data_IF_724191162290
#
_entry.id   IF_724191162290
#
_cell.length_a   1.000
_cell.length_b   1.000
_cell.length_c   1.000
_cell.angle_alpha   90.00
_cell.angle_beta   90.00
_cell.angle_gamma   90.00
#
_symmetry.space_group_name_H-M   'P 1'
#
loop_
_entity.id
_entity.type
_entity.pdbx_description
1 polymer ?
#
# COMPACT_ATOMS: atom_id res chain seq x y z
N UNK A 1 -0.49 12.85 18.10
CA UNK A 1 0.03 13.30 16.90
C UNK A 1 -0.62 13.54 15.74
N UNK A 2 -1.59 14.70 15.35
CA UNK A 2 -2.09 14.40 14.38
C UNK A 2 -1.64 14.30 12.84
N UNK A 3 -1.65 13.71 12.13
CA UNK A 3 -1.37 13.75 10.65
C UNK A 3 -1.56 15.16 10.05
N UNK A 4 -0.65 15.71 9.82
CA UNK A 4 -1.26 17.24 8.79
C UNK A 4 -1.63 16.94 7.41
N UNK A 5 -2.58 17.69 7.42
CA UNK A 5 -3.99 17.56 6.39
C UNK A 5 -3.25 17.99 4.65
N UNK A 6 -2.39 19.11 5.01
CA UNK A 6 -1.64 19.77 3.89
C UNK A 6 -0.18 19.37 3.26
N UNK A 7 0.85 18.79 4.00
CA UNK A 7 1.65 18.31 3.31
C UNK A 7 1.23 16.73 2.68
N UNK A 8 -0.06 16.90 2.54
CA UNK A 8 -0.55 15.35 1.92
C UNK A 8 -1.20 15.49 0.58
N UNK A 9 -1.82 16.83 0.85
CA UNK A 9 -2.59 17.48 -0.60
C UNK A 9 -1.72 17.66 -1.55
N UNK A 10 -0.91 17.87 -0.82
CA UNK A 10 0.64 18.41 -2.16
C UNK A 10 1.35 17.21 -2.66
N UNK A 11 1.27 16.35 -2.05
CA UNK A 11 1.36 14.99 -2.72
C UNK A 11 1.13 14.41 -4.01
N UNK A 12 -0.25 14.87 -4.31
CA UNK A 12 -1.56 14.84 -5.38
C UNK A 12 -0.73 15.54 -6.62
N UNK A 13 -0.64 17.08 -6.60
CA UNK A 13 -0.14 17.74 -7.16
C UNK A 13 1.41 17.82 -7.28
N UNK A 14 2.48 17.25 -6.63
CA UNK A 14 3.86 17.24 -6.63
C UNK A 14 3.95 15.91 -7.73
N UNK A 15 2.93 14.83 -7.80
CA UNK A 15 3.09 14.05 -8.50
C UNK A 15 2.04 14.41 -9.89
N UNK A 16 1.54 15.02 -10.35
CA UNK A 16 0.83 15.63 -11.47
C UNK A 16 -0.44 15.47 -11.30
N UNK A 17 -1.15 14.74 -10.82
CA UNK A 17 -2.30 14.03 -10.41
C UNK A 17 -3.69 15.18 -9.84
N UNK A 18 -4.87 15.72 -10.51
CA UNK A 18 -5.61 16.41 -10.10
C UNK A 18 -6.22 16.22 -8.41
N UNK A 19 -6.19 16.86 -7.75
CA UNK A 19 -6.70 16.73 -6.11
C UNK A 19 -8.01 16.28 -6.20
N UNK A 20 -8.96 15.23 -5.91
CA UNK A 20 -9.97 15.07 -5.84
C UNK A 20 -10.64 14.49 -4.76
N UNK A 21 -11.80 14.80 -4.23
CA UNK A 21 -12.28 13.98 -3.11
C UNK A 21 -11.68 12.80 -2.84
N UNK A 22 -11.82 12.09 -3.51
CA UNK A 22 -11.66 10.02 -3.73
C UNK A 22 -9.88 9.74 -3.53
N UNK A 23 -9.28 10.70 -4.07
CA UNK A 23 -7.81 10.94 -4.54
C UNK A 23 -7.34 11.35 -2.59
N UNK A 24 -7.82 12.34 -2.33
CA UNK A 24 -7.52 12.72 -1.02
C UNK A 24 -7.51 11.69 0.34
N UNK A 25 -9.06 10.95 0.16
CA UNK A 25 -9.40 9.78 1.01
C UNK A 25 -8.61 9.22 1.09
N UNK A 26 -8.48 8.72 -0.55
CA UNK A 26 -7.42 6.93 -0.95
C UNK A 26 -5.81 7.82 0.13
N UNK A 27 -4.99 8.56 -0.17
CA UNK A 27 -4.34 9.21 0.20
C UNK A 27 -4.09 8.86 2.11
N UNK A 28 -5.51 9.58 2.87
CA UNK A 28 -5.54 9.69 3.63
C UNK A 28 -5.37 8.10 4.63
N UNK A 29 -6.07 6.77 3.48
CA UNK A 29 -6.10 5.48 4.39
C UNK A 29 -4.92 4.86 4.36
N UNK A 30 -4.50 5.48 3.09
CA UNK A 30 -2.88 4.75 2.55
C UNK A 30 -1.50 5.48 4.00
N UNK A 31 -2.09 6.32 4.63
CA UNK A 31 -1.57 6.27 6.49
C UNK A 31 -1.71 5.80 7.19
N UNK A 32 -3.24 5.32 7.17
CA UNK A 32 -3.37 5.05 8.19
C UNK A 32 -3.09 3.29 8.50
N UNK A 33 -3.07 2.34 7.66
CA UNK A 33 -2.47 1.15 7.34
C UNK A 33 -1.36 1.06 6.65
N UNK A 34 -0.67 -0.04 6.55
CA UNK A 34 0.72 -0.22 5.61
C UNK A 34 0.30 -0.65 4.27
N UNK A 35 -0.05 -1.58 4.32
CA UNK A 35 -1.20 -2.14 2.87
C UNK A 35 -2.24 -2.20 2.86
N UNK A 36 -2.92 -2.02 1.53
CA UNK A 36 -4.59 -2.09 1.19
C UNK A 36 -4.51 -3.05 0.10
N UNK A 37 -5.61 -3.55 -0.32
CA UNK A 37 -6.32 -4.35 -1.07
C UNK A 37 -7.46 -3.58 -2.01
N UNK A 38 -7.69 -3.42 -3.18
CA UNK A 38 -8.94 -2.33 -3.90
C UNK A 38 -9.83 -3.04 -3.01
N UNK A 39 -10.36 -4.32 -3.09
CA UNK A 39 -11.36 -4.31 -1.78
C UNK A 39 -11.66 -3.51 -1.03
N UNK A 40 -11.20 -3.42 -0.23
CA UNK A 40 -10.20 -3.31 1.22
C UNK A 40 -10.77 -1.32 1.47
N UNK A 41 -10.35 -0.92 -0.18
CA UNK A 41 -10.24 0.63 -0.09
C UNK A 41 -11.66 0.54 -0.45
N UNK A 42 -12.38 -0.02 -1.14
CA UNK A 42 -13.79 -0.09 -2.18
C UNK A 42 -14.75 -0.30 -0.58
N UNK A 43 -14.40 -0.72 0.12
CA UNK A 43 -15.00 -0.67 1.37
C UNK A 43 -15.20 0.28 2.14
N UNK A 44 -14.25 1.20 2.11
CA UNK A 44 -14.12 2.32 2.98
C UNK A 44 -14.51 3.82 2.14
N UNK A 45 -14.64 4.10 0.78
CA UNK A 45 -14.91 5.00 0.18
C UNK A 45 -16.27 4.12 -0.15
N UNK A 46 -17.30 4.53 0.74
CA UNK A 46 -18.70 4.14 0.55
C UNK A 46 -18.82 5.13 -0.57
N UNK A 47 -19.20 6.44 -1.17
CA UNK A 47 -19.52 6.76 -2.26
C UNK A 47 -18.89 6.43 -3.56
N UNK A 48 -17.80 6.00 -3.24
CA UNK A 48 -17.23 5.22 -5.14
C UNK A 48 -17.22 4.12 -5.30
N UNK A 49 -17.54 4.02 -6.70
CA UNK A 49 -17.96 3.15 -7.12
C UNK A 49 -16.34 2.03 -7.41
N UNK A 50 -16.67 0.44 -7.42
CA UNK A 50 -15.38 -0.21 -8.19
C UNK A 50 -14.46 0.51 -8.60
N UNK A 51 -15.17 0.56 -10.11
CA UNK A 51 -14.02 1.17 -11.42
C UNK A 51 -13.41 2.35 -10.80
N UNK A 52 -13.98 3.75 -10.15
CA UNK A 52 -13.50 4.65 -9.59
C UNK A 52 -11.92 4.01 -8.74
N UNK A 53 -12.12 3.33 -7.82
CA UNK A 53 -11.29 3.10 -7.18
C UNK A 53 -9.63 2.10 -7.66
N UNK A 54 -10.31 1.10 -8.47
CA UNK A 54 -9.54 0.79 -9.57
C UNK A 54 -8.56 1.93 -10.46
N UNK A 55 -9.21 2.87 -11.18
CA UNK A 55 -8.74 3.75 -11.94
C UNK A 55 -7.83 4.13 -10.90
N UNK A 56 -8.42 4.86 -9.50
CA UNK A 56 -6.94 5.75 -9.05
C UNK A 56 -6.03 4.92 -8.51
N UNK A 57 -6.53 4.02 -8.22
CA UNK A 57 -5.36 3.01 -8.02
C UNK A 57 -3.94 2.53 -9.08
N UNK A 58 -4.25 2.78 -10.27
CA UNK A 58 -3.89 2.81 -11.47
C UNK A 58 -2.94 3.87 -11.82
N UNK A 59 -3.96 5.09 -11.72
CA UNK A 59 -2.96 6.59 -12.03
C UNK A 59 -2.14 6.51 -10.77
N UNK A 60 -2.35 6.33 -9.10
CA UNK A 60 -1.66 6.26 -8.58
C UNK A 60 -0.20 5.69 -8.44
N UNK A 61 -0.26 4.14 -8.55
CA UNK A 61 0.65 3.50 -9.36
C UNK A 61 1.33 4.11 -10.22
N UNK A 62 0.86 4.96 -11.61
CA UNK A 62 1.59 4.89 -12.73
C UNK A 62 2.67 6.54 -12.25
N UNK A 63 2.15 7.16 -11.77
CA UNK A 63 2.88 8.14 -11.35
C UNK A 63 3.96 8.03 -9.84
N UNK A 64 3.84 6.54 -9.51
CA UNK A 64 4.97 6.24 -8.39
C UNK A 64 4.19 7.09 -6.88
N UNK A 65 3.24 7.07 -6.77
CA UNK A 65 2.63 7.54 -5.42
C UNK A 65 2.55 6.38 -4.41
N UNK A 66 1.81 5.43 -5.38
CA UNK A 66 1.68 3.57 -4.24
C UNK A 66 2.87 2.95 -5.46
N UNK A 67 2.81 1.65 -4.57
CA UNK A 67 3.36 0.53 -5.14
C UNK A 67 2.58 -0.29 -4.51
N UNK A 68 2.80 -1.82 -5.72
CA UNK A 68 2.28 -2.83 -5.08
C UNK A 68 3.14 -3.37 -4.27
N UNK A 69 2.76 -4.67 -3.12
CA UNK A 69 3.67 -5.22 -2.30
C UNK A 69 3.70 -6.77 -2.56
N UNK A 70 2.79 -7.07 -3.47
CA UNK A 70 3.13 -8.85 -3.83
C UNK A 70 1.52 -8.72 -3.53
N UNK A 71 1.18 -10.45 -3.98
CA UNK A 71 -0.23 -10.86 -3.96
C UNK A 71 -0.12 -11.89 -2.66
N UNK A 72 -0.92 -11.74 -1.82
CA UNK A 72 -1.50 -12.35 -0.90
C UNK A 72 -2.58 -13.39 -1.48
N UNK A 73 -2.84 -14.33 -1.62
CA UNK A 73 -3.76 -15.10 -2.03
C UNK A 73 -4.08 -14.45 -3.39
N UNK A 74 -5.19 -14.13 -3.94
CA UNK A 74 -6.26 -13.62 -5.06
C UNK A 74 -6.21 -12.03 -5.01
N UNK A 75 -5.20 -11.17 -4.42
CA UNK A 75 -6.01 -9.93 -4.40
C UNK A 75 -4.01 -9.16 -3.64
N UNK A 76 -4.03 -8.42 -5.27
CA UNK A 76 -2.85 -7.59 -4.75
C UNK A 76 -2.99 -6.50 -3.53
N UNK A 77 -1.91 -5.90 -3.12
CA UNK A 77 -1.86 -4.95 -1.41
C UNK A 77 -1.06 -3.91 -2.32
N UNK A 78 -1.55 -2.92 -2.03
CA UNK A 78 -0.48 -1.48 -2.50
C UNK A 78 -0.37 -1.21 -0.86
N UNK A 79 0.88 -0.02 -0.64
CA UNK A 79 1.25 0.84 -0.22
C UNK A 79 1.76 2.01 -0.53
N UNK A 80 1.91 2.99 0.17
CA UNK A 80 3.04 4.42 0.24
C UNK A 80 4.24 3.94 -0.41
N UNK A 81 5.07 4.75 -1.61
CA UNK A 81 5.87 4.48 -2.21
C UNK A 81 7.19 4.87 -1.68
N UNK A 82 7.20 6.25 -0.75
CA UNK A 82 7.46 7.09 -0.03
C UNK A 82 8.04 6.13 1.66
N UNK A 83 7.82 4.94 1.92
CA UNK A 83 8.02 4.37 2.53
C UNK A 83 9.87 4.12 3.17
N UNK A 84 10.83 3.92 4.16
CA UNK A 84 11.66 3.07 4.14
C UNK A 84 11.99 2.10 3.59
N UNK A 85 12.93 1.42 3.10
CA UNK A 85 12.85 0.26 2.03
C UNK A 85 12.96 -1.13 3.43
N UNK A 86 11.86 -1.74 3.25
CA UNK A 86 11.84 -3.18 3.92
C UNK A 86 11.36 -4.33 2.82
N UNK A 87 11.19 -5.14 3.54
CA UNK A 87 10.81 -6.91 2.83
C UNK A 87 9.30 -7.14 3.31
N UNK A 88 8.59 -7.66 2.45
CA UNK A 88 7.21 -7.87 2.77
C UNK A 88 7.36 -9.86 3.14
N UNK A 89 6.64 -10.55 4.02
CA UNK A 89 6.53 -11.63 4.63
C UNK A 89 5.31 -11.63 4.51
N UNK A 90 4.71 -12.62 3.15
CA UNK A 90 3.32 -13.09 3.27
C UNK A 90 3.24 -14.70 3.93
N UNK A 91 1.92 -14.38 5.17
CA UNK A 91 1.91 -15.54 5.53
C UNK A 91 0.69 -16.47 4.85
N UNK A 92 1.32 -17.74 4.86
CA UNK A 92 0.90 -19.02 4.78
C UNK A 92 -0.50 -19.69 4.88
N UNK A 93 -0.69 -18.98 6.50
CA UNK A 93 -2.12 -19.49 7.00
C UNK A 93 -3.09 -18.57 7.19
N UNK A 94 -2.69 -17.29 7.41
CA UNK A 94 -3.76 -16.12 7.33
C UNK A 94 -4.10 -15.39 6.15
N UNK A 95 -3.25 -15.31 5.26
CA UNK A 95 -2.93 -14.63 4.22
C UNK A 95 -2.50 -13.24 4.30
N UNK A 96 -2.13 -12.65 5.63
CA UNK A 96 -1.82 -11.25 6.00
C UNK A 96 -0.36 -10.98 5.49
N UNK A 97 0.09 -10.28 5.55
CA UNK A 97 1.55 -9.70 4.68
C UNK A 97 1.77 -8.77 5.54
N UNK A 98 2.94 -9.54 6.66
CA UNK A 98 3.57 -9.03 7.30
C UNK A 98 4.73 -7.34 6.59
N UNK A 99 5.45 -6.54 6.99
CA UNK A 99 6.74 -5.75 6.67
C UNK A 99 8.04 -6.23 8.19
N UNK A 100 9.25 -6.78 7.36
CA UNK A 100 10.10 -6.93 7.71
C UNK A 100 11.12 -6.02 7.87
N UNK A 101 12.36 -5.71 8.44
CA UNK A 101 13.57 -5.06 7.81
C UNK A 101 13.95 -6.15 7.01
N UNK A 102 14.36 -5.66 5.70
CA UNK A 102 15.04 -6.49 4.36
C UNK A 102 16.37 -6.69 4.90
N UNK A 103 16.04 -8.37 4.83
CA UNK A 103 17.57 -8.70 5.02
C UNK A 103 18.63 -8.68 4.08
N UNK A 104 18.28 -8.04 3.11
CA UNK A 104 19.66 -8.03 1.88
C UNK A 104 19.74 -6.17 1.86
N UNK A 105 19.39 -5.50 2.71
CA UNK A 105 19.92 -3.90 2.44
C UNK A 105 21.03 -3.59 2.01
N UNK A 106 22.00 -3.98 1.28
CA UNK A 106 23.30 -4.02 0.96
C UNK A 106 22.94 -3.95 -0.70
N UNK A 107 22.08 -4.22 -1.68
CA UNK A 107 21.85 -4.55 -2.82
C UNK A 107 22.05 -2.54 -3.59
N UNK A 108 22.96 -2.80 -4.80
CA UNK A 108 22.71 -0.93 -5.19
C UNK A 108 21.37 -1.28 -6.32
N UNK A 109 21.31 -2.16 -6.92
CA UNK A 109 20.12 -2.42 -7.72
C UNK A 109 18.54 -2.72 -6.94
N UNK A 110 17.56 -2.23 -7.47
CA UNK A 110 16.28 -2.17 -7.56
C UNK A 110 15.80 -3.85 -7.04
N UNK A 111 15.51 -4.39 -6.16
CA UNK A 111 15.09 -5.79 -5.74
C UNK A 111 13.67 -5.99 -5.02
N UNK A 112 13.49 -7.41 -5.64
CA UNK A 112 11.96 -8.10 -5.13
C UNK A 112 12.34 -9.18 -4.34
N UNK A 113 11.88 -9.04 -2.65
CA UNK A 113 12.14 -9.98 -2.53
C UNK A 113 10.99 -10.75 -1.78
N UNK A 114 10.45 -11.65 -2.00
CA UNK A 114 9.05 -12.83 -1.11
C UNK A 114 9.69 -13.29 -0.81
N UNK A 115 9.41 -13.27 0.41
CA UNK A 115 8.87 -14.10 1.67
C UNK A 115 7.85 -14.94 2.11
N UNK A 116 7.87 -16.17 2.40
CA UNK A 116 6.56 -16.96 2.82
C UNK A 116 7.18 -17.88 4.26
N UNK A 117 6.27 -18.00 4.58
CA UNK A 117 6.37 -18.03 6.23
C UNK A 117 4.81 -18.20 7.02
N UNK A 118 5.13 -17.82 8.47
CA UNK A 118 3.88 -17.93 9.25
C UNK A 118 4.16 -16.34 10.28
N UNK A 119 3.41 -15.44 10.12
CA UNK A 119 2.96 -14.00 11.25
C UNK A 119 3.12 -14.47 12.33
N UNK A 120 3.47 -13.48 13.76
CA UNK A 120 3.35 -13.39 14.77
C UNK A 120 2.13 -13.58 15.47
N UNK A 121 1.01 -13.52 14.65
CA UNK A 121 -0.50 -14.05 15.24
C UNK A 121 -0.24 -15.54 14.67
N UNK A 122 0.20 -16.09 14.26
CA UNK A 122 0.38 -17.42 13.73
C UNK A 122 1.33 -18.41 13.89
N UNK A 123 2.50 -17.92 14.53
CA UNK A 123 3.41 -18.77 14.54
C UNK A 123 3.51 -19.86 15.54
N UNK A 124 2.21 -19.86 16.62
CA UNK A 124 2.08 -20.94 17.62
C UNK A 124 0.81 -21.47 17.73
N UNK A 125 0.15 -21.46 16.37
CA UNK A 125 -1.07 -22.22 16.19
C UNK A 125 -0.71 -23.06 14.15
#
# INVERSE_FOLDING_TARGET
MTPQPDRRNDRLRARGLRQTKDRHELLNLFAQKRAWTVAELHRRLADANLSTVYRNIQKMTAVGLIRPIGQTGAEARFELSDRPHHAHLNCDRCAATACIPCPIDNLTADHTLEMRGRCEECKDK
#
